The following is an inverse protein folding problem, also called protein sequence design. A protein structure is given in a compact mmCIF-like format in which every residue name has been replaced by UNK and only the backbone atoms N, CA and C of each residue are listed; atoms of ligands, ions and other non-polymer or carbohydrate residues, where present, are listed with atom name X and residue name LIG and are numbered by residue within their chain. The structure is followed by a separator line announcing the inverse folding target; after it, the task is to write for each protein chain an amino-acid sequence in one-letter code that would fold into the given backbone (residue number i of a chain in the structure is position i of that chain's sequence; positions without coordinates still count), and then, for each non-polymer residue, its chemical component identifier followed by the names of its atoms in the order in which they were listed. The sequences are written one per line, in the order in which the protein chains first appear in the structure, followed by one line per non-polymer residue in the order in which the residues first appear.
data_IF_256102368941
#
_entry.id   IF_256102368941
#
_cell.length_a   1.000
_cell.length_b   1.000
_cell.length_c   1.000
_cell.angle_alpha   90.00
_cell.angle_beta   90.00
_cell.angle_gamma   90.00
#
_symmetry.space_group_name_H-M   'P 1'
#
loop_
_entity.id
_entity.type
_entity.pdbx_description
1 polymer ?
#
# COMPACT_ATOMS: atom_id res chain seq x y z
N UNK A 1 31.03 -0.92 -6.61
CA UNK A 1 32.59 -1.65 -7.12
C UNK A 1 32.51 -2.31 -8.08
N UNK A 2 31.85 -2.27 -9.30
CA UNK A 2 31.25 -3.31 -10.53
C UNK A 2 31.84 -3.56 -11.46
N UNK A 3 32.55 -2.29 -12.15
CA UNK A 3 33.39 -2.33 -13.60
C UNK A 3 34.94 -2.35 -13.36
N UNK A 4 35.17 -1.37 -12.92
CA UNK A 4 36.88 -1.39 -12.47
C UNK A 4 37.90 -2.35 -12.33
N UNK A 5 37.23 -3.33 -11.00
CA UNK A 5 37.77 -4.55 -10.85
C UNK A 5 37.50 -5.35 -11.93
N UNK A 6 36.45 -5.75 -12.71
CA UNK A 6 36.39 -6.68 -13.96
C UNK A 6 37.09 -6.00 -14.84
N UNK A 7 36.71 -4.98 -15.50
CA UNK A 7 38.22 -4.82 -16.11
C UNK A 7 39.38 -4.97 -16.02
N UNK A 8 40.09 -4.93 -14.36
CA UNK A 8 41.60 -5.09 -14.14
C UNK A 8 41.70 -6.55 -14.20
N UNK A 9 40.80 -7.72 -13.79
CA UNK A 9 40.80 -8.82 -14.10
C UNK A 9 40.85 -9.51 -15.27
N UNK A 10 40.14 -9.08 -16.22
CA UNK A 10 40.26 -8.90 -17.77
C UNK A 10 41.35 -8.77 -18.13
N UNK A 11 41.76 -7.83 -17.64
CA UNK A 11 43.32 -7.58 -18.49
C UNK A 11 44.76 -8.30 -17.73
N UNK A 12 44.54 -8.90 -16.68
CA UNK A 12 45.53 -9.75 -16.14
C UNK A 12 45.82 -11.17 -17.39
N UNK A 13 44.36 -11.22 -17.00
CA UNK A 13 43.54 -12.68 -17.99
C UNK A 13 44.13 -12.34 -19.46
N UNK A 14 44.22 -11.00 -19.81
CA UNK A 14 44.81 -11.11 -21.28
C UNK A 14 45.97 -11.55 -21.81
N UNK A 15 46.97 -10.76 -20.75
CA UNK A 15 48.57 -10.54 -20.92
C UNK A 15 49.48 -11.42 -21.00
N UNK A 16 48.78 -12.94 -20.93
CA UNK A 16 49.37 -13.76 -21.14
C UNK A 16 49.74 -14.95 -21.78
N UNK A 17 50.67 -15.99 -22.18
CA UNK A 17 50.87 -16.74 -22.92
C UNK A 17 49.63 -17.31 -23.09
N UNK A 18 48.92 -17.97 -24.55
CA UNK A 18 47.58 -18.83 -25.09
C UNK A 18 47.01 -19.55 -24.21
N UNK A 19 47.98 -20.37 -23.25
CA UNK A 19 47.69 -20.99 -22.22
C UNK A 19 46.69 -20.59 -21.00
N UNK A 20 47.77 -19.30 -20.31
CA UNK A 20 46.94 -18.71 -19.47
C UNK A 20 45.66 -18.09 -20.03
N UNK A 21 45.65 -17.49 -21.41
CA UNK A 21 44.11 -17.12 -21.66
C UNK A 21 43.43 -17.94 -21.58
N UNK A 22 43.16 -19.32 -22.27
CA UNK A 22 42.67 -20.21 -21.87
C UNK A 22 41.79 -20.31 -20.72
N UNK A 23 42.19 -20.72 -19.90
CA UNK A 23 42.58 -20.85 -18.32
C UNK A 23 41.60 -19.88 -17.71
N UNK A 24 41.92 -18.14 -18.08
CA UNK A 24 41.08 -17.37 -17.90
C UNK A 24 40.22 -17.08 -18.33
N UNK A 25 39.50 -17.78 -18.98
CA UNK A 25 38.06 -17.92 -20.00
C UNK A 25 37.25 -18.56 -19.29
N UNK A 26 37.88 -20.05 -19.00
CA UNK A 26 37.19 -20.82 -18.77
C UNK A 26 37.13 -20.45 -16.64
N UNK A 27 37.71 -19.74 -16.22
CA UNK A 27 37.52 -19.07 -14.77
C UNK A 27 36.39 -18.11 -14.98
N UNK A 28 36.40 -17.29 -15.83
CA UNK A 28 35.47 -15.95 -16.33
C UNK A 28 34.08 -16.68 -16.72
N UNK A 29 33.89 -17.61 -17.57
CA UNK A 29 32.80 -18.69 -18.01
C UNK A 29 32.50 -19.22 -16.75
N UNK A 30 32.67 -20.17 -15.77
CA UNK A 30 32.38 -20.59 -14.82
C UNK A 30 31.92 -19.97 -13.49
N UNK A 31 32.84 -18.59 -13.08
CA UNK A 31 32.10 -17.45 -12.22
C UNK A 31 30.79 -16.95 -12.65
N UNK A 32 30.42 -16.79 -14.20
CA UNK A 32 29.59 -16.35 -14.45
C UNK A 32 28.43 -17.33 -14.65
N UNK A 33 28.44 -18.38 -14.96
CA UNK A 33 27.69 -19.60 -14.91
C UNK A 33 27.14 -20.02 -13.09
N UNK A 34 28.52 -19.80 -12.13
CA UNK A 34 27.57 -19.77 -10.68
C UNK A 34 26.89 -18.37 -10.48
N UNK A 35 27.28 -17.30 -10.76
CA UNK A 35 26.53 -16.00 -11.03
C UNK A 35 25.11 -16.04 -11.56
N UNK A 36 24.89 -16.83 -12.81
CA UNK A 36 23.77 -16.90 -13.53
C UNK A 36 22.78 -18.10 -12.56
N UNK A 37 23.65 -19.17 -11.89
CA UNK A 37 22.61 -20.10 -11.12
C UNK A 37 21.96 -19.37 -10.04
N UNK A 38 22.88 -18.95 -9.33
CA UNK A 38 22.66 -17.83 -8.38
C UNK A 38 21.35 -16.54 -8.52
N UNK A 39 21.66 -16.16 -9.14
CA UNK A 39 20.71 -15.23 -9.98
C UNK A 39 19.22 -15.58 -9.99
N UNK A 40 19.10 -16.76 -10.97
CA UNK A 40 18.12 -17.59 -11.09
C UNK A 40 17.65 -18.46 -10.11
N UNK A 41 18.42 -19.00 -8.87
CA UNK A 41 17.76 -19.54 -7.97
C UNK A 41 17.11 -18.53 -6.69
N UNK A 42 18.18 -17.09 -6.70
CA UNK A 42 17.22 -16.00 -6.26
C UNK A 42 16.04 -15.72 -6.53
N UNK A 43 15.57 -15.82 -8.14
CA UNK A 43 14.38 -15.15 -8.76
C UNK A 43 13.72 -16.17 -8.54
N UNK A 44 13.59 -17.39 -8.11
CA UNK A 44 12.58 -18.69 -8.09
C UNK A 44 12.05 -19.41 -6.34
N UNK A 45 12.41 -18.11 -5.66
CA UNK A 45 12.44 -18.49 -4.23
C UNK A 45 11.85 -17.52 -3.52
N UNK A 46 10.50 -16.74 -4.30
CA UNK A 46 9.75 -15.80 -3.37
C UNK A 46 8.56 -16.37 -3.53
N UNK A 47 8.11 -17.46 -2.27
CA UNK A 47 6.99 -17.82 -1.88
C UNK A 47 5.93 -16.54 -1.35
N UNK A 48 5.03 -16.48 -1.58
CA UNK A 48 4.11 -15.48 -1.34
C UNK A 48 3.22 -16.07 -0.20
N UNK A 49 3.34 -15.77 1.19
CA UNK A 49 2.09 -16.37 1.61
C UNK A 49 1.49 -15.70 2.31
N UNK A 50 -0.03 -15.56 1.58
CA UNK A 50 -1.22 -14.79 2.00
C UNK A 50 -1.89 -15.30 2.92
N UNK A 51 -1.87 -14.78 4.15
CA UNK A 51 -2.61 -14.88 5.00
C UNK A 51 -4.09 -14.26 5.61
N UNK A 52 -4.99 -14.55 5.53
CA UNK A 52 -6.29 -13.25 5.52
C UNK A 52 -6.38 -13.58 7.20
N UNK A 53 -5.94 -12.53 7.95
CA UNK A 53 -6.51 -12.03 9.52
C UNK A 53 -7.40 -11.02 9.61
N UNK A 54 -7.44 -10.55 10.71
CA UNK A 54 -8.07 -9.37 11.27
C UNK A 54 -7.10 -8.43 11.26
N UNK A 55 -6.57 -7.25 11.67
CA UNK A 55 -5.52 -6.33 11.21
C UNK A 55 -6.06 -6.47 12.75
N UNK A 56 -4.98 -5.97 13.55
CA UNK A 56 -4.80 -5.68 15.16
C UNK A 56 -4.53 -3.83 14.71
N UNK A 57 -5.48 -3.20 15.45
CA UNK A 57 -5.75 -1.99 15.33
C UNK A 57 -4.27 -1.32 15.10
N UNK A 58 -4.38 -0.07 14.64
CA UNK A 58 -3.38 1.16 14.17
C UNK A 58 -3.11 2.04 14.84
N UNK A 59 -2.22 3.21 14.81
CA UNK A 59 -2.04 4.27 15.11
C UNK A 59 -1.95 5.43 14.22
N UNK A 60 -1.39 4.34 12.93
CA UNK A 60 -1.42 5.31 11.91
C UNK A 60 -2.31 4.41 10.77
N UNK A 61 -3.37 5.23 9.49
CA UNK A 61 -3.63 4.76 8.45
C UNK A 61 -3.53 5.50 7.35
N UNK A 62 -3.03 5.09 6.47
CA UNK A 62 -2.96 5.46 5.14
C UNK A 62 -4.43 5.18 4.00
N UNK A 63 -4.69 6.09 3.39
CA UNK A 63 -6.11 5.93 2.50
C UNK A 63 -5.75 6.41 1.41
N UNK A 64 -6.63 5.54 0.42
CA UNK A 64 -6.72 5.80 -0.83
C UNK A 64 -7.63 6.07 -1.14
N UNK A 65 -8.40 7.76 -1.73
CA UNK A 65 -9.78 8.47 -2.00
C UNK A 65 -9.84 8.14 -3.41
N UNK A 66 -11.12 8.12 -3.72
CA UNK A 66 -11.68 7.77 -5.27
C UNK A 66 -12.61 9.31 -5.56
N UNK A 67 -12.65 9.78 -6.82
CA UNK A 67 -13.64 10.87 -6.46
C UNK A 67 -15.45 10.54 -5.95
N UNK A 68 -15.97 11.51 -5.09
CA UNK A 68 -17.24 10.76 -4.26
C UNK A 68 -18.19 10.64 -5.07
N UNK A 69 -18.99 9.61 -4.54
CA UNK A 69 -20.08 8.94 -5.44
C UNK A 69 -21.27 7.89 -4.50
N UNK A 70 -22.45 8.67 -4.72
CA UNK A 70 -23.30 7.94 -4.09
C UNK A 70 -24.54 6.69 -5.84
N UNK A 71 -24.54 5.66 -5.27
CA UNK A 71 -25.07 4.85 -6.10
C UNK A 71 -26.82 5.21 -6.53
N UNK A 72 -27.04 5.94 -7.57
CA UNK A 72 -28.35 6.05 -7.96
C UNK A 72 -28.82 7.62 -7.38
N UNK A 73 -27.60 8.20 -7.28
CA UNK A 73 -27.83 10.11 -6.77
C UNK A 73 -27.43 10.66 -7.83
N UNK A 74 -27.89 11.89 -8.33
CA UNK A 74 -27.12 12.78 -9.07
C UNK A 74 -27.40 14.20 -8.30
N UNK A 75 -26.74 14.74 -8.80
CA UNK A 75 -26.77 16.10 -8.07
C UNK A 75 -26.09 16.34 -6.68
N UNK A 76 -25.51 15.87 -6.16
CA UNK A 76 -24.83 15.93 -5.03
C UNK A 76 -23.96 17.15 -4.52
N UNK A 77 -23.07 17.47 -5.93
CA UNK A 77 -21.74 18.37 -5.69
C UNK A 77 -21.79 19.21 -5.37
N UNK A 78 -23.01 20.24 -5.30
CA UNK A 78 -23.30 21.29 -4.75
C UNK A 78 -22.80 21.54 -3.43
N UNK A 79 -23.39 20.19 -2.74
CA UNK A 79 -23.68 19.57 -1.20
C UNK A 79 -22.14 19.21 -0.94
N UNK A 80 -21.59 18.54 -1.93
CA UNK A 80 -20.04 18.17 -1.56
C UNK A 80 -19.12 19.14 -1.30
N UNK A 81 -19.44 19.85 -2.39
CA UNK A 81 -18.66 21.43 -2.22
C UNK A 81 -18.92 22.50 -1.14
N UNK A 82 -19.87 22.40 -0.95
CA UNK A 82 -20.15 23.13 0.45
C UNK A 82 -19.36 22.31 1.80
N UNK A 83 -19.70 20.96 2.27
CA UNK A 83 -19.44 20.51 3.15
C UNK A 83 -18.05 20.27 2.87
N UNK A 84 -17.15 20.17 1.51
CA UNK A 84 -15.97 20.38 1.86
C UNK A 84 -14.64 21.82 1.68
N UNK A 85 -15.60 22.35 2.20
CA UNK A 85 -14.97 24.05 2.25
C UNK A 85 -14.56 24.37 3.37
N UNK A 86 -13.42 24.58 3.17
CA UNK A 86 -12.66 24.94 4.61
C UNK A 86 -13.17 25.83 5.30
N UNK A 87 -13.40 25.50 6.94
CA UNK A 87 -14.34 26.64 7.66
C UNK A 87 -15.87 26.48 7.79
N UNK A 88 -16.52 26.02 6.58
CA UNK A 88 -18.00 25.61 6.67
C UNK A 88 -18.77 25.30 8.03
N UNK A 89 -19.34 25.57 8.98
CA UNK A 89 -19.78 25.14 9.95
C UNK A 89 -20.81 24.02 9.75
N UNK A 90 -19.83 23.09 9.16
CA UNK A 90 -20.77 21.50 9.48
C UNK A 90 -21.06 21.13 10.75
N UNK A 91 -22.17 19.92 10.55
CA UNK A 91 -22.94 19.38 11.71
C UNK A 91 -22.79 17.81 11.34
N UNK A 92 -22.84 17.31 12.25
CA UNK A 92 -22.90 15.92 11.73
C UNK A 92 -24.21 15.45 10.80
N UNK A 93 -25.87 15.97 11.25
CA UNK A 93 -26.90 15.86 10.23
C UNK A 93 -26.90 16.26 8.65
N UNK A 94 -25.46 16.93 8.43
CA UNK A 94 -25.14 17.41 6.66
C UNK A 94 -24.60 16.31 5.76
N UNK A 95 -23.69 15.19 6.61
CA UNK A 95 -23.75 13.98 5.83
C UNK A 95 -24.17 12.93 5.57
N UNK A 96 -25.50 13.14 6.49
CA UNK A 96 -27.00 12.37 6.40
C UNK A 96 -27.21 12.85 4.72
N UNK A 97 -27.62 14.12 4.66
CA UNK A 97 -27.81 14.84 3.68
C UNK A 97 -27.07 14.35 2.07
N UNK A 98 -26.20 13.89 2.42
CA UNK A 98 -25.27 13.46 1.04
C UNK A 98 -25.21 12.42 0.99
N UNK A 99 -25.88 11.02 2.19
CA UNK A 99 -25.99 9.45 2.16
C UNK A 99 -24.50 9.32 2.70
N UNK A 100 -23.36 9.82 3.08
CA UNK A 100 -22.11 9.43 3.61
C UNK A 100 -21.73 7.87 3.90
N UNK A 101 -22.51 7.48 4.04
CA UNK A 101 -22.58 5.65 4.61
C UNK A 101 -22.99 4.83 3.57
N UNK A 102 -23.35 5.32 2.56
CA UNK A 102 -24.38 4.73 1.12
C UNK A 102 -23.60 4.98 -0.37
N UNK A 103 -22.40 5.92 0.05
CA UNK A 103 -21.51 6.65 -0.85
C UNK A 103 -20.02 5.50 -0.96
N UNK A 104 -19.48 6.17 -2.14
CA UNK A 104 -17.95 4.84 -1.89
C UNK A 104 -16.66 5.41 -1.05
N UNK A 105 -17.32 6.09 0.24
CA UNK A 105 -16.02 7.05 1.01
C UNK A 105 -16.55 5.21 2.30
N UNK A 106 -17.67 4.57 2.02
CA UNK A 106 -18.27 4.19 2.91
C UNK A 106 -17.08 2.63 4.06
N UNK A 107 -15.88 2.40 2.79
CA UNK A 107 -15.18 1.22 3.19
C UNK A 107 -13.80 2.16 4.03
N UNK A 108 -13.98 3.57 3.72
CA UNK A 108 -12.78 4.24 4.58
C UNK A 108 -13.78 4.37 5.79
N UNK A 109 -15.09 4.99 6.04
CA UNK A 109 -15.28 5.24 7.16
C UNK A 109 -15.19 4.41 8.20
N UNK A 110 -15.60 2.79 7.48
CA UNK A 110 -15.55 1.42 8.21
C UNK A 110 -13.94 1.33 8.67
N UNK A 111 -12.76 1.37 7.86
CA UNK A 111 -11.59 1.17 8.07
C UNK A 111 -11.38 2.44 9.56
N UNK A 112 -11.50 3.40 9.38
CA UNK A 112 -11.56 4.35 10.44
C UNK A 112 -11.92 4.14 11.80
N UNK A 113 -13.18 3.53 11.76
CA UNK A 113 -13.68 3.45 13.01
C UNK A 113 -13.64 2.18 13.81
N UNK A 114 -13.07 0.88 12.63
CA UNK A 114 -12.33 -0.32 13.42
C UNK A 114 -11.17 0.02 14.06
N UNK A 115 -10.11 1.13 13.66
CA UNK A 115 -9.08 1.91 14.20
C UNK A 115 -9.18 2.71 15.14
N UNK A 116 -10.01 2.85 15.56
CA UNK A 116 -10.81 4.64 15.80
C UNK A 116 -9.94 4.40 17.28
N UNK A 117 -9.65 3.07 18.05
CA UNK A 117 -9.46 3.25 19.50
C UNK A 117 -8.17 3.63 19.79
N UNK A 118 -7.28 3.55 18.74
CA UNK A 118 -5.78 3.23 18.60
C UNK A 118 -5.06 4.66 17.74
N UNK A 119 -6.17 5.17 16.82
CA UNK A 119 -6.02 5.59 16.06
C UNK A 119 -5.63 7.57 16.00
N UNK A 120 -4.50 7.38 15.80
CA UNK A 120 -3.71 9.12 15.86
C UNK A 120 -3.68 9.94 15.02
N UNK A 121 -3.18 9.31 13.62
CA UNK A 121 -3.02 10.10 12.54
C UNK A 121 -3.63 9.30 10.75
N UNK A 122 -4.12 9.99 10.07
CA UNK A 122 -4.45 9.57 8.83
C UNK A 122 -4.33 9.93 7.75
N UNK A 123 -3.52 9.58 6.86
CA UNK A 123 -2.91 10.28 5.52
C UNK A 123 -4.24 9.99 4.50
N UNK A 124 -4.33 10.61 3.51
CA UNK A 124 -5.28 11.02 2.91
C UNK A 124 -5.03 10.77 1.68
N UNK A 125 -4.32 10.00 1.05
CA UNK A 125 -3.97 9.99 -0.72
C UNK A 125 -4.87 9.93 -1.80
N UNK A 126 -4.89 11.09 -2.80
CA UNK A 126 -5.86 11.12 -3.60
C UNK A 126 -5.70 11.75 -4.90
N UNK A 127 -6.04 11.36 -5.96
CA UNK A 127 -5.70 12.54 -7.39
C UNK A 127 -6.49 13.91 -7.62
N UNK A 128 -6.56 14.27 -8.22
CA UNK A 128 -6.78 16.13 -8.15
C UNK A 128 -8.43 15.68 -8.12
N UNK A 129 -8.88 14.90 -9.01
CA UNK A 129 -10.65 14.88 -9.14
C UNK A 129 -11.31 14.07 -7.92
N UNK A 130 -10.06 13.69 -6.82
CA UNK A 130 -10.73 13.07 -5.33
C UNK A 130 -9.86 14.11 -4.32
N UNK A 131 -9.65 15.13 -5.03
CA UNK A 131 -8.99 15.84 -3.63
C UNK A 131 -10.28 16.58 -2.40
N UNK A 132 -11.36 17.06 -3.40
CA UNK A 132 -12.20 17.56 -2.91
C UNK A 132 -12.98 16.84 -1.48
N UNK A 133 -13.00 15.11 -2.15
CA UNK A 133 -13.05 14.46 -1.35
C UNK A 133 -13.07 13.89 0.26
N UNK A 134 -11.14 14.20 0.30
CA UNK A 134 -10.29 14.45 1.37
C UNK A 134 -10.53 15.44 2.09
N UNK A 135 -11.29 16.64 1.79
CA UNK A 135 -11.67 17.63 2.39
C UNK A 135 -13.14 16.97 2.96
N UNK A 136 -13.83 16.42 2.49
CA UNK A 136 -14.89 15.79 2.68
C UNK A 136 -14.76 14.81 3.60
N UNK A 137 -14.01 14.15 3.81
CA UNK A 137 -13.64 13.03 4.63
C UNK A 137 -12.76 13.75 5.71
N UNK A 138 -11.58 14.65 5.64
CA UNK A 138 -11.29 15.51 6.89
C UNK A 138 -12.43 15.74 8.34
N UNK A 139 -13.36 16.61 7.57
CA UNK A 139 -14.66 17.46 7.83
C UNK A 139 -15.34 16.42 8.72
N UNK A 140 -15.72 15.34 7.91
CA UNK A 140 -16.21 13.73 8.57
C UNK A 140 -15.66 13.44 9.75
N UNK A 141 -14.55 13.61 10.05
CA UNK A 141 -13.87 12.81 10.39
C UNK A 141 -13.44 14.07 11.90
N UNK A 142 -13.37 15.02 11.65
CA UNK A 142 -14.04 16.05 12.84
C UNK A 142 -14.83 16.30 13.44
N UNK A 143 -15.90 16.46 12.78
CA UNK A 143 -17.12 16.25 13.26
C UNK A 143 -17.59 15.25 13.99
N UNK A 144 -17.62 14.26 13.48
CA UNK A 144 -17.43 12.32 14.18
C UNK A 144 -16.86 12.26 15.29
N UNK A 145 -15.28 12.27 15.27
CA UNK A 145 -14.27 11.87 16.17
C UNK A 145 -13.72 12.99 17.15
N UNK A 146 -14.13 14.20 16.48
CA UNK A 146 -13.60 15.68 17.04
C UNK A 146 -11.77 15.74 16.60
N UNK A 147 -11.60 17.18 16.52
CA UNK A 147 -10.07 17.15 16.13
C UNK A 147 -9.16 17.23 17.22
N UNK A 148 -9.45 17.09 18.18
CA UNK A 148 -8.19 16.66 18.91
C UNK A 148 -7.96 14.65 19.22
N UNK A 149 -9.06 14.00 18.48
CA UNK A 149 -8.53 12.29 18.53
C UNK A 149 -7.81 12.33 17.69
N UNK A 150 -8.21 12.52 16.50
CA UNK A 150 -7.59 11.93 14.99
C UNK A 150 -6.64 13.19 13.99
N UNK A 151 -5.32 13.25 13.95
CA UNK A 151 -4.95 14.25 13.40
C UNK A 151 -5.14 13.59 11.57
N UNK A 152 -5.67 14.87 10.69
CA UNK A 152 -6.06 13.87 9.19
C UNK A 152 -5.12 14.88 8.04
N UNK A 153 -4.16 13.95 8.07
CA UNK A 153 -2.98 14.82 7.17
C UNK A 153 -3.65 14.81 5.34
N UNK A 154 -4.25 15.63 4.72
CA UNK A 154 -4.69 15.95 3.69
C UNK A 154 -3.82 17.42 3.09
N UNK A 155 -3.21 17.47 1.75
CA UNK A 155 -2.15 18.40 1.67
C UNK A 155 -2.16 17.63 0.09
N UNK A 156 -1.68 18.80 -0.82
CA UNK A 156 -1.09 19.43 -2.14
C UNK A 156 -0.11 17.98 -2.38
N UNK A 157 0.55 17.50 -1.71
CA UNK A 157 1.74 16.52 -1.42
C UNK A 157 1.47 15.12 -1.32
N UNK A 158 0.02 15.22 -1.67
CA UNK A 158 -0.27 13.66 -1.00
C UNK A 158 -1.26 13.62 -2.32
N UNK A 159 -1.54 14.34 -3.92
CA UNK A 159 -2.21 13.81 -4.66
C UNK A 159 -1.08 13.82 -5.62
N UNK A 160 -1.78 12.65 -6.58
CA UNK A 160 -1.24 11.57 -7.22
C UNK A 160 -1.94 11.47 -8.64
N UNK A 161 -0.92 11.68 -9.37
CA UNK A 161 -1.55 10.68 -11.20
C UNK A 161 -2.02 9.41 -10.58
N UNK A 162 -3.65 9.60 -10.81
CA UNK A 162 -4.46 7.86 -10.66
C UNK A 162 -3.86 6.91 -12.07
N UNK A 163 -3.01 7.59 -12.81
CA UNK A 163 -3.07 6.45 -14.01
C UNK A 163 -1.73 5.73 -14.09
N UNK A 164 -0.41 6.77 -13.76
CA UNK A 164 0.76 6.37 -14.27
C UNK A 164 1.81 7.20 -13.41
N UNK A 165 2.64 6.47 -12.52
CA UNK A 165 3.78 6.89 -11.92
C UNK A 165 4.01 6.30 -10.75
N UNK A 166 5.48 6.38 -10.45
CA UNK A 166 5.86 6.05 -9.07
C UNK A 166 5.82 7.40 -7.83
N UNK A 167 5.40 8.04 -8.13
CA UNK A 167 4.71 9.05 -6.76
C UNK A 167 3.91 8.75 -5.91
N UNK A 168 2.81 7.59 -5.99
CA UNK A 168 2.14 7.34 -4.81
C UNK A 168 3.02 6.46 -4.24
N UNK A 169 3.77 5.90 -4.93
CA UNK A 169 5.05 5.11 -3.88
C UNK A 169 6.36 5.51 -3.35
N UNK A 170 6.23 6.89 -3.99
CA UNK A 170 7.45 7.61 -3.19
C UNK A 170 6.42 8.55 -2.27
N UNK A 171 5.29 9.03 -2.59
CA UNK A 171 4.12 9.64 -0.80
C UNK A 171 4.45 8.22 0.42
N UNK A 172 3.89 7.40 -0.22
CA UNK A 172 3.59 6.25 1.03
C UNK A 172 5.30 5.88 1.05
N UNK A 173 6.30 5.86 0.65
CA UNK A 173 7.70 5.84 1.21
C UNK A 173 7.59 7.04 2.17
N UNK A 174 7.83 8.24 1.62
CA UNK A 174 7.58 9.64 2.66
C UNK A 174 6.77 9.67 3.84
N UNK A 175 5.61 9.00 3.77
CA UNK A 175 4.64 9.10 4.78
C UNK A 175 5.67 8.05 5.95
N UNK A 176 5.94 6.68 5.55
CA UNK A 176 6.26 5.80 5.83
C UNK A 176 8.04 6.43 6.59
N UNK A 177 8.45 7.06 5.96
CA UNK A 177 9.85 7.67 6.56
C UNK A 177 9.89 8.80 7.70
N UNK A 178 8.88 9.86 7.49
CA UNK A 178 8.83 10.81 8.11
C UNK A 178 7.59 10.93 9.46
N UNK A 179 6.77 10.42 9.48
CA UNK A 179 5.39 10.09 10.92
C UNK A 179 7.03 10.02 11.89
N UNK A 180 6.57 9.95 13.24
CA UNK A 180 6.70 9.29 13.98
C UNK A 180 6.19 7.91 14.51
N UNK A 181 5.68 7.53 13.95
CA UNK A 181 4.66 6.21 14.17
C UNK A 181 5.81 5.13 13.54
N UNK A 182 5.90 3.86 14.45
CA UNK A 182 6.80 2.81 13.80
C UNK A 182 5.83 2.25 12.34
N UNK A 183 6.42 2.14 11.51
CA UNK A 183 5.34 0.88 10.23
C UNK A 183 4.75 0.12 10.41
N UNK A 184 5.08 -0.51 11.71
CA UNK A 184 4.57 -1.95 12.27
C UNK A 184 3.04 -2.04 12.61
N UNK A 185 2.94 -0.37 13.35
CA UNK A 185 2.07 0.31 13.83
C UNK A 185 1.00 1.27 13.09
N UNK A 186 1.36 1.38 11.40
CA UNK A 186 0.79 1.50 10.97
C UNK A 186 0.32 0.29 9.65
N UNK A 187 -1.17 0.78 9.01
CA UNK A 187 -1.94 -0.07 8.18
C UNK A 187 -2.21 1.33 6.89
N UNK A 188 -1.84 0.45 5.55
CA UNK A 188 -2.55 1.12 4.58
C UNK A 188 -3.33 0.39 4.09
N UNK A 189 -4.20 0.98 4.05
CA UNK A 189 -5.79 0.31 3.41
C UNK A 189 -6.37 0.75 1.77
N UNK A 190 -6.01 -0.44 0.66
CA UNK A 190 -5.78 -0.47 -0.59
C UNK A 190 -7.50 -0.87 -1.09
N UNK A 191 -8.30 -0.49 -0.45
CA UNK A 191 -9.69 -0.49 -0.78
C UNK A 191 -9.94 0.29 -1.70
N UNK A 192 -9.92 1.64 -1.92
CA UNK A 192 -10.31 3.12 -2.43
C UNK A 192 -9.36 3.30 -3.80
N UNK A 193 -9.31 4.31 -4.49
CA UNK A 193 -9.26 4.92 -5.09
C UNK A 193 -8.66 4.28 -6.60
N UNK A 194 -8.01 4.56 -7.32
CA UNK A 194 -8.11 4.41 -8.53
C UNK A 194 -7.64 2.65 -8.69
N UNK A 195 -7.22 0.84 -9.07
CA UNK A 195 -7.31 -0.02 -8.88
C UNK A 195 -5.38 0.09 -9.04
N UNK A 196 -4.62 1.21 -10.08
CA UNK A 196 -3.24 1.81 -9.92
C UNK A 196 -2.99 2.03 -8.78
N UNK A 197 -3.64 2.88 -8.32
CA UNK A 197 -3.13 3.82 -6.84
C UNK A 197 -3.19 2.71 -5.78
N UNK A 198 -4.10 1.52 -6.10
CA UNK A 198 -4.24 0.29 -4.44
C UNK A 198 -2.81 -0.50 -5.00
N UNK A 199 -2.72 -1.15 -6.44
CA UNK A 199 -1.39 -1.63 -6.69
C UNK A 199 -0.26 -0.91 -6.33
N UNK A 200 0.35 0.29 -6.62
CA UNK A 200 1.14 1.08 -5.89
C UNK A 200 1.44 1.06 -4.65
N UNK A 201 0.07 1.19 -3.79
CA UNK A 201 0.22 1.56 -2.48
C UNK A 201 0.66 -0.01 -1.59
N UNK A 202 0.00 -1.05 -2.41
CA UNK A 202 0.07 -2.13 -1.96
C UNK A 202 2.11 -2.47 -2.15
N UNK A 203 2.40 -2.16 -3.31
CA UNK A 203 3.89 -2.47 -3.39
C UNK A 203 4.40 -1.79 -2.79
N UNK A 204 4.28 -0.49 -2.22
CA UNK A 204 5.03 0.23 -1.28
C UNK A 204 5.03 -0.20 0.26
N UNK A 205 3.84 -1.31 0.43
CA UNK A 205 3.71 -2.32 1.79
C UNK A 205 4.15 -3.16 1.31
N UNK A 206 5.11 -4.09 0.50
CA UNK A 206 6.07 -5.50 0.66
C UNK A 206 7.48 -5.10 1.33
N UNK A 207 7.65 -3.95 1.86
CA UNK A 207 8.73 -3.66 2.44
C UNK A 207 8.51 -4.55 4.38
N UNK A 208 9.13 -4.88 4.67
CA UNK A 208 9.46 -5.78 5.86
C UNK A 208 9.09 -4.92 7.27
N UNK A 209 7.59 -5.33 7.93
CA UNK A 209 6.99 -4.69 8.85
C UNK A 209 6.48 -3.44 8.69
N UNK A 210 5.84 -3.52 7.03
CA UNK A 210 4.75 -2.47 6.65
C UNK A 210 3.88 -3.44 7.00
N UNK A 211 2.03 -3.08 6.94
CA UNK A 211 0.63 -3.51 6.80
C UNK A 211 0.06 -3.11 5.83
N UNK A 212 -0.62 -3.69 5.54
CA UNK A 212 -1.52 -3.22 4.10
C UNK A 212 -3.41 -3.91 4.66
N UNK A 213 -4.06 -3.88 4.24
CA UNK A 213 -5.46 -3.72 4.82
C UNK A 213 -6.38 -3.99 3.61
N UNK A 214 -7.48 -4.98 3.26
CA UNK A 214 -8.39 -4.60 1.85
C UNK A 214 -9.64 -4.81 3.04
N UNK A 215 -11.05 -3.74 2.52
CA UNK A 215 -12.20 -3.83 3.27
C UNK A 215 -12.60 -4.70 2.46
N UNK A 216 -13.22 -6.23 3.03
CA UNK A 216 -14.11 -7.24 2.20
C UNK A 216 -15.59 -7.04 2.68
N UNK A 217 -16.17 -6.85 1.32
CA UNK A 217 -17.15 -7.40 1.84
C UNK A 217 -17.97 -8.71 1.37
N UNK A 218 -18.44 -9.47 2.65
CA UNK A 218 -18.76 -10.81 2.88
C UNK A 218 -19.53 -11.35 1.68
N UNK A 219 -19.17 -12.20 0.92
CA UNK A 219 -19.92 -12.89 -0.28
C UNK A 219 -20.85 -14.10 0.22
N UNK A 220 -21.73 -14.42 -0.85
CA UNK A 220 -22.69 -15.91 -0.68
C UNK A 220 -21.92 -16.96 -1.34
N UNK A 221 -22.54 -17.89 -1.59
CA UNK A 221 -21.65 -19.11 -1.88
C UNK A 221 -21.75 -18.81 -3.87
N UNK A 222 -22.65 -17.79 -3.70
CA UNK A 222 -22.54 -17.76 -5.71
C UNK A 222 -21.34 -16.44 -5.81
N UNK A 223 -20.90 -15.97 -4.64
CA UNK A 223 -19.76 -15.05 -4.94
C UNK A 223 -20.36 -13.64 -4.89
N UNK A 224 -21.65 -13.35 -4.64
CA UNK A 224 -22.14 -12.18 -4.66
C UNK A 224 -22.03 -11.62 -3.73
N UNK A 225 -21.68 -10.13 -3.62
CA UNK A 225 -22.09 -9.23 -2.00
C UNK A 225 -22.92 -9.21 -1.29
N UNK A 226 -23.37 -9.83 0.08
CA UNK A 226 -24.33 -9.92 0.75
C UNK A 226 -24.73 -8.08 1.59
N UNK A 227 -25.53 -8.01 0.83
CA UNK A 227 -26.02 -6.21 0.97
C UNK A 227 -26.42 -5.91 2.58
N UNK A 228 -26.46 -6.14 3.25
CA UNK A 228 -26.64 -6.24 4.56
C UNK A 228 -25.22 -6.98 5.76
N UNK A 229 -24.37 -7.57 5.03
CA UNK A 229 -23.00 -7.69 6.10
C UNK A 229 -22.15 -6.52 6.33
N UNK A 230 -22.09 -6.28 7.25
CA UNK A 230 -20.98 -5.60 7.60
C UNK A 230 -19.51 -5.09 7.33
N UNK A 231 -18.43 -4.51 6.47
CA UNK A 231 -17.73 -4.65 5.72
C UNK A 231 -16.69 -4.97 6.97
N UNK A 232 -15.65 -5.84 6.64
CA UNK A 232 -14.89 -6.17 7.50
C UNK A 232 -13.21 -6.07 7.01
N UNK A 233 -12.18 -5.33 7.73
CA UNK A 233 -10.73 -5.29 7.26
C UNK A 233 -10.20 -6.57 7.17
N UNK A 234 -9.41 -6.92 6.39
CA UNK A 234 -8.99 -7.98 6.18
C UNK A 234 -7.11 -7.37 6.12
N UNK A 235 -6.58 -7.86 7.16
CA UNK A 235 -4.79 -7.37 7.34
C UNK A 235 -4.31 -8.82 5.78
N UNK A 236 -3.55 -7.92 4.75
CA UNK A 236 -3.05 -8.65 3.81
C UNK A 236 -1.69 -8.88 4.70
N UNK A 237 -1.22 -9.74 4.64
CA UNK A 237 0.52 -9.93 5.47
C UNK A 237 1.60 -10.54 4.13
N UNK A 238 2.13 -10.16 3.73
CA UNK A 238 3.20 -10.37 2.32
C UNK A 238 4.33 -10.53 3.62
N UNK A 239 4.76 -11.94 3.86
CA UNK A 239 5.77 -12.06 4.34
C UNK A 239 6.64 -12.66 2.80
N UNK A 240 7.39 -12.00 2.49
CA UNK A 240 8.41 -12.18 1.18
C UNK A 240 9.38 -13.66 2.12
N UNK A 241 9.13 -14.75 2.03
CA UNK A 241 10.12 -15.60 2.24
C UNK A 241 11.09 -16.14 1.31
N UNK A 242 12.05 -15.08 1.80
CA UNK A 242 13.53 -15.47 0.97
C UNK A 242 14.27 -17.01 1.72
N UNK A 243 14.18 -17.67 1.15
CA UNK A 243 14.51 -19.05 1.45
C UNK A 243 15.86 -18.96 1.01
N UNK A 244 17.04 -18.31 1.71
CA UNK A 244 18.68 -18.80 1.96
C UNK A 244 18.80 -20.50 1.76
N UNK A 245 19.14 -20.87 0.61
CA UNK A 245 19.67 -22.59 0.41
C UNK A 245 19.88 -22.94 2.13
N UNK A 246 19.45 -23.79 2.74
CA UNK A 246 19.98 -25.07 3.50
C UNK A 246 18.88 -26.10 4.05
N UNK A 247 17.80 -25.52 4.14
CA UNK A 247 16.63 -26.54 4.62
C UNK A 247 15.60 -27.06 3.54
N UNK A 248 15.69 -27.95 2.63
CA UNK A 248 14.42 -28.35 1.92
C UNK A 248 14.01 -29.67 2.30
N UNK A 249 14.80 -29.91 3.70
CA UNK A 249 14.76 -31.67 3.79
C UNK A 249 14.15 -31.81 5.35
N UNK A 250 13.13 -30.76 5.74
CA UNK A 250 12.54 -30.57 6.66
C UNK A 250 11.04 -30.05 6.91
N UNK A 251 10.46 -30.39 6.19
CA UNK A 251 8.43 -30.21 6.56
C UNK A 251 7.97 -31.26 6.15
N UNK A 252 8.24 -32.31 6.12
CA UNK A 252 6.57 -33.02 6.56
C UNK A 252 5.98 -33.07 7.99
N UNK A 253 5.20 -33.63 8.87
CA UNK A 253 4.60 -32.81 10.15
C UNK A 253 4.34 -31.64 10.45
N UNK A 254 2.51 -31.06 10.64
CA UNK A 254 1.87 -31.65 10.78
C UNK A 254 0.82 -31.02 9.90
#
# INVERSE_FOLDING_TARGET
MGFATLSYIIAICTAGSLTLNVIGAICVATLFGIWWIFDRYRRLQCRVRLEVRSPKPAKGLILLLSPYRVKGVENLEEKVKFLATPGAAVQASDFDAISIQASNLYPQLCAITYHQKTLREVWLICSDQSFQTGFLLKEYIRVVYGSETISVNHRSEYIVNPYFDDQLFRVAEDIFATTDIKSRAMIADITGGFATMSVSLAMACVTPGRRMQYMESPRDDQGEPIQSAPLRPIELDFDPVLHWGDDLTRQTVD
#
